data_IF_501686643156
#
_entry.id   IF_501686643156
#
_cell.length_a   1.000
_cell.length_b   1.000
_cell.length_c   1.000
_cell.angle_alpha   90.00
_cell.angle_beta   90.00
_cell.angle_gamma   90.00
#
_symmetry.space_group_name_H-M   'P 1'
#
loop_
_entity.id
_entity.type
_entity.pdbx_description
1 polymer ?
#
# COMPACT_ATOMS: atom_id res chain seq x y z
N UNK A 1 13.48 8.09 -18.30
CA UNK A 1 14.42 8.17 -17.08
C UNK A 1 14.79 6.28 -16.79
N UNK A 2 16.45 6.50 -16.82
CA UNK A 2 16.71 5.12 -16.41
C UNK A 2 16.16 4.17 -14.72
N UNK A 3 16.08 3.26 -15.29
CA UNK A 3 15.18 2.15 -13.96
C UNK A 3 16.41 2.22 -12.84
N UNK A 4 16.03 3.78 -11.93
CA UNK A 4 16.54 3.39 -10.71
C UNK A 4 15.87 2.93 -8.87
N UNK A 5 16.69 2.10 -9.04
CA UNK A 5 16.63 1.30 -8.23
C UNK A 5 15.94 1.98 -6.59
N UNK A 6 16.03 2.73 -6.17
CA UNK A 6 15.38 3.85 -4.81
C UNK A 6 13.88 4.03 -5.08
N UNK A 7 13.75 4.30 -6.09
CA UNK A 7 12.20 4.66 -6.41
C UNK A 7 11.21 3.44 -6.54
N UNK A 8 11.52 2.80 -7.08
CA UNK A 8 10.98 1.20 -7.54
C UNK A 8 10.52 0.68 -6.32
N UNK A 9 11.12 0.41 -5.52
CA UNK A 9 11.51 -0.44 -4.52
C UNK A 9 9.92 -0.49 -3.42
N UNK A 10 9.90 0.97 -3.43
CA UNK A 10 8.33 1.46 -2.41
C UNK A 10 7.43 0.82 -3.36
N UNK A 11 7.01 1.21 -4.58
CA UNK A 11 6.26 0.70 -5.17
C UNK A 11 5.88 -0.66 -5.81
N UNK A 12 7.09 -1.16 -6.04
CA UNK A 12 6.97 -2.95 -5.70
C UNK A 12 6.46 -3.25 -4.52
N UNK A 13 7.20 -2.91 -3.29
CA UNK A 13 6.12 -3.37 -2.55
C UNK A 13 4.60 -3.26 -1.99
N UNK A 14 4.45 -2.26 -2.72
CA UNK A 14 3.31 -1.80 -2.40
C UNK A 14 2.30 -2.83 -3.26
N UNK A 15 2.77 -2.88 -5.00
CA UNK A 15 2.09 -3.59 -5.65
C UNK A 15 1.78 -5.34 -5.63
N UNK A 16 3.15 -5.42 -4.79
CA UNK A 16 3.58 -7.51 -4.18
C UNK A 16 2.27 -7.12 -3.18
N UNK A 17 2.40 -5.86 -2.63
CA UNK A 17 1.15 -5.99 -0.80
C UNK A 17 -0.14 -6.30 -2.00
N UNK A 18 -1.03 -5.27 -2.89
CA UNK A 18 -1.52 -5.61 -2.97
C UNK A 18 -2.29 -6.86 -4.00
N UNK A 19 -1.62 -7.36 -4.52
CA UNK A 19 -1.25 -8.47 -5.43
C UNK A 19 -1.95 -9.68 -4.20
N UNK A 20 -0.84 -9.56 -3.30
CA UNK A 20 -0.97 -10.95 -2.29
C UNK A 20 -2.34 -10.29 -1.18
N UNK A 21 -2.36 -9.49 -1.03
CA UNK A 21 -3.62 -9.11 -0.13
C UNK A 21 -4.92 -8.73 -0.22
N UNK A 22 -4.93 -8.13 -1.67
CA UNK A 22 -6.32 -7.60 -2.40
C UNK A 22 -7.24 -8.51 -3.45
N UNK A 23 -5.99 -8.57 -4.31
CA UNK A 23 -6.38 -9.68 -6.12
C UNK A 23 -6.16 -11.10 -5.45
N UNK A 24 -5.61 -11.53 -4.63
CA UNK A 24 -5.34 -12.70 -4.45
C UNK A 24 -6.37 -14.01 -3.20
N UNK A 25 -6.52 -12.67 -2.28
CA UNK A 25 -6.59 -13.12 -0.88
C UNK A 25 -8.58 -13.28 -0.79
N UNK A 26 -8.97 -13.12 -1.79
CA UNK A 26 -10.83 -13.62 -2.05
C UNK A 26 -10.98 -14.20 -3.71
N UNK A 27 -11.70 -14.69 -3.37
CA UNK A 27 -12.23 -15.55 -4.96
C UNK A 27 -13.15 -14.50 -5.07
N UNK A 28 -12.72 -13.46 -6.43
CA UNK A 28 -14.04 -12.52 -6.58
C UNK A 28 -14.93 -13.25 -7.81
N UNK A 29 -16.34 -12.59 -8.06
CA UNK A 29 -17.35 -13.04 -8.62
C UNK A 29 -17.34 -12.80 -10.11
N UNK A 30 -16.81 -11.21 -10.25
CA UNK A 30 -16.42 -10.90 -11.39
C UNK A 30 -15.26 -9.48 -10.95
N UNK A 31 -14.81 -8.90 -11.88
CA UNK A 31 -13.68 -7.84 -12.27
C UNK A 31 -14.17 -6.64 -11.61
N UNK A 32 -15.82 -6.11 -11.73
CA UNK A 32 -16.69 -4.88 -11.38
C UNK A 32 -16.60 -5.30 -9.76
N UNK A 33 -17.20 -6.82 -9.25
CA UNK A 33 -16.63 -6.71 -7.48
C UNK A 33 -15.53 -6.15 -7.00
N UNK A 34 -14.23 -6.63 -7.93
CA UNK A 34 -12.56 -6.88 -7.44
C UNK A 34 -12.70 -5.17 -7.57
N UNK A 35 -12.81 -4.45 -8.22
CA UNK A 35 -12.61 -3.12 -8.94
C UNK A 35 -13.45 -2.55 -7.71
N UNK A 36 -14.53 -2.52 -7.32
CA UNK A 36 -15.13 -1.74 -6.49
C UNK A 36 -14.27 -2.13 -4.90
N UNK A 37 -14.62 -3.24 -5.08
CA UNK A 37 -13.67 -3.38 -3.25
C UNK A 37 -11.87 -2.87 -3.10
N UNK A 38 -11.76 -2.38 -4.20
CA UNK A 38 -10.31 -1.76 -4.46
C UNK A 38 -9.98 -0.47 -3.39
N UNK A 39 -10.79 0.48 -3.52
CA UNK A 39 -10.95 1.58 -2.85
C UNK A 39 -11.28 1.28 -1.26
N UNK A 40 -11.77 0.35 -0.78
CA UNK A 40 -11.70 -0.19 0.44
C UNK A 40 -10.71 -0.71 1.14
N UNK A 41 -9.85 -1.14 0.36
CA UNK A 41 -8.63 -2.11 0.37
C UNK A 41 -7.65 -0.88 0.51
N UNK A 42 -7.38 0.11 -0.28
CA UNK A 42 -6.67 1.33 -0.36
C UNK A 42 -6.80 2.16 1.07
N UNK A 43 -8.13 2.02 1.33
CA UNK A 43 -8.58 2.77 3.25
C UNK A 43 -7.89 1.84 4.28
N UNK A 44 -7.98 0.55 4.09
CA UNK A 44 -7.91 0.02 4.96
C UNK A 44 -6.00 -0.23 5.12
N UNK A 45 -5.43 0.04 3.81
CA UNK A 45 -3.80 -0.28 3.74
C UNK A 45 -3.61 1.13 4.05
N UNK A 46 -4.11 1.95 3.67
CA UNK A 46 -3.19 3.23 4.01
C UNK A 46 -3.36 3.87 5.69
N UNK A 47 -4.67 3.32 6.50
CA UNK A 47 -5.43 3.91 7.79
C UNK A 47 -4.82 2.95 8.59
N UNK A 48 -5.08 1.45 8.26
CA UNK A 48 -5.26 0.55 9.56
C UNK A 48 -4.30 -0.98 9.43
N UNK A 49 -3.80 -1.19 8.35
CA UNK A 49 -2.23 -2.19 7.90
C UNK A 49 -1.83 -1.95 8.73
N UNK A 50 -1.02 -2.99 9.36
CA UNK A 50 -0.22 -2.69 10.43
C UNK A 50 1.12 -2.65 9.21
N UNK A 51 2.36 -1.90 9.07
CA UNK A 51 3.63 -2.12 8.77
C UNK A 51 4.70 -2.67 9.66
N UNK A 52 5.96 -3.47 9.72
CA UNK A 52 6.53 -3.98 10.15
C UNK A 52 7.77 -2.79 10.35
N UNK A 53 8.11 -2.23 9.13
CA UNK A 53 9.04 -1.56 8.99
C UNK A 53 8.59 -0.13 10.22
N UNK A 54 7.20 0.62 10.33
CA UNK A 54 6.51 1.32 10.55
C UNK A 54 6.57 1.14 12.42
N UNK A 55 7.19 0.00 12.87
CA UNK A 55 6.69 -0.81 14.33
C UNK A 55 5.24 -1.03 14.26
N UNK A 56 4.32 -1.32 13.11
CA UNK A 56 3.30 -2.07 13.26
C UNK A 56 2.29 -0.73 12.94
N UNK A 57 2.60 0.32 13.00
CA UNK A 57 1.84 1.18 12.64
C UNK A 57 1.52 1.55 11.38
N UNK A 58 0.46 1.87 10.92
CA UNK A 58 -0.65 2.51 9.39
C UNK A 58 0.80 3.23 8.62
N UNK A 59 0.64 3.18 7.67
CA UNK A 59 1.30 4.03 6.38
C UNK A 59 1.16 5.37 6.86
N UNK A 60 0.03 5.88 7.01
CA UNK A 60 -0.18 7.65 7.08
C UNK A 60 0.77 7.75 7.89
N UNK A 61 1.06 7.48 9.27
CA UNK A 61 1.58 7.82 10.38
C UNK A 61 2.87 8.31 10.09
N UNK A 62 3.86 7.62 8.81
CA UNK A 62 4.76 8.65 8.23
C UNK A 62 4.75 9.71 8.16
N UNK A 63 3.73 10.06 6.61
CA UNK A 63 3.58 11.17 6.38
C UNK A 63 3.66 12.42 7.00
N UNK A 64 3.21 12.15 8.67
CA UNK A 64 3.53 13.17 9.24
C UNK A 64 4.60 13.65 9.49
N UNK A 65 5.47 12.72 9.95
CA UNK A 65 6.98 12.56 10.43
C UNK A 65 7.74 13.16 9.17
N UNK A 66 7.27 12.77 7.97
CA UNK A 66 8.29 13.64 6.93
C UNK A 66 8.41 15.25 6.68
N UNK A 67 6.83 15.71 6.91
CA UNK A 67 7.24 17.13 6.84
C UNK A 67 8.01 17.75 7.74
N UNK A 68 8.43 17.32 8.40
CA UNK A 68 9.38 17.79 9.88
C UNK A 68 10.72 17.61 9.56
N UNK A 69 11.15 16.92 8.35
CA UNK A 69 12.78 16.55 8.11
C UNK A 69 13.38 17.18 6.61
N UNK A 70 12.72 18.34 6.13
CA UNK A 70 12.70 18.95 5.26
C UNK A 70 13.26 20.72 6.07
N UNK A 71 13.85 20.28 7.05
CA UNK A 71 14.60 22.04 7.45
C UNK A 71 16.14 21.78 7.72
#
# INVERSE_FOLDING_TARGET
>A
PPHTPRWNGKIERFFGTLDTEWAHSHVWRSSTERDRALASFLMFYNRRRPHSAASGRPPISRVHQQRGQDS
#
